data_IF_020035599689
#
_entry.id   IF_020035599689
#
_cell.length_a   1.000
_cell.length_b   1.000
_cell.length_c   1.000
_cell.angle_alpha   90.00
_cell.angle_beta   90.00
_cell.angle_gamma   90.00
#
_symmetry.space_group_name_H-M   'P 1'
#
loop_
_entity.id
_entity.type
_entity.pdbx_description
1 polymer ?
#
# COMPACT_ATOMS: atom_id res chain seq x y z
N UNK A 1 -1.76 -1.94 -25.12
CA UNK A 1 -1.81 -1.11 -23.95
C UNK A 1 -2.61 -1.55 -22.67
N UNK A 2 -4.21 -2.52 -23.41
CA UNK A 2 -4.96 -3.07 -22.40
C UNK A 2 -3.81 -4.49 -21.86
N UNK A 3 -3.63 -5.16 -22.35
CA UNK A 3 -3.10 -6.51 -21.86
C UNK A 3 -2.19 -5.93 -20.87
N UNK A 4 -0.91 -5.14 -20.91
CA UNK A 4 0.04 -4.39 -20.17
C UNK A 4 -0.40 -4.28 -18.90
N UNK A 5 -1.34 -3.55 -18.59
CA UNK A 5 -2.23 -3.32 -17.41
C UNK A 5 -2.98 -4.05 -16.95
N UNK A 6 -3.45 -4.68 -17.37
CA UNK A 6 -4.30 -5.83 -17.05
C UNK A 6 -3.13 -6.97 -16.30
N UNK A 7 -1.84 -7.11 -16.83
CA UNK A 7 -1.20 -8.49 -16.39
C UNK A 7 -0.47 -7.39 -14.93
N UNK A 8 -0.50 -6.28 -15.39
CA UNK A 8 0.32 -4.98 -13.93
C UNK A 8 -0.52 -5.23 -12.56
N UNK A 9 -1.77 -5.49 -13.19
CA UNK A 9 -2.72 -5.51 -12.33
C UNK A 9 -3.14 -6.55 -11.54
N UNK A 10 -2.91 -7.87 -12.27
CA UNK A 10 -2.79 -9.05 -12.09
C UNK A 10 -1.54 -9.55 -10.68
N UNK A 11 -0.53 -9.18 -11.16
CA UNK A 11 1.13 -9.06 -10.50
C UNK A 11 0.68 -8.07 -9.05
N UNK A 12 0.30 -6.84 -9.39
CA UNK A 12 0.49 -5.72 -7.98
C UNK A 12 -0.39 -6.36 -7.26
N UNK A 13 -1.62 -6.83 -7.40
CA UNK A 13 -2.60 -7.07 -6.18
C UNK A 13 -2.16 -8.40 -5.19
N UNK A 14 -1.60 -9.07 -5.90
CA UNK A 14 -0.80 -9.86 -4.57
C UNK A 14 -0.14 -9.30 -4.00
N UNK A 15 1.44 -8.85 -4.73
CA UNK A 15 2.18 -8.29 -4.27
C UNK A 15 2.15 -6.77 -3.13
N UNK A 16 1.32 -6.05 -3.64
CA UNK A 16 1.04 -5.32 -2.57
C UNK A 16 -0.32 -5.47 -1.73
N UNK A 17 -0.77 -6.58 -1.59
CA UNK A 17 -1.13 -7.33 -0.59
C UNK A 17 -0.82 -7.84 0.86
N UNK A 18 0.31 -8.87 -0.32
CA UNK A 18 1.87 -9.41 0.87
C UNK A 18 2.32 -8.41 1.30
N UNK A 19 2.80 -7.49 0.48
CA UNK A 19 3.33 -6.41 1.57
C UNK A 19 3.09 -5.71 2.85
N UNK A 20 1.36 -5.24 2.35
CA UNK A 20 0.43 -4.52 3.41
C UNK A 20 0.47 -5.92 4.87
N UNK A 21 0.30 -7.11 4.25
CA UNK A 21 0.40 -8.41 5.52
C UNK A 21 1.54 -8.46 6.06
N UNK A 22 2.61 -7.93 6.26
CA UNK A 22 4.42 -8.21 6.51
C UNK A 22 4.31 -6.94 6.33
N UNK A 23 4.25 -5.80 6.36
CA UNK A 23 4.05 -4.51 7.43
C UNK A 23 3.09 -4.49 8.28
N UNK A 24 1.73 -5.35 8.44
CA UNK A 24 0.93 -4.82 9.90
C UNK A 24 1.46 -5.95 10.74
N UNK A 25 2.20 -7.09 10.43
CA UNK A 25 2.69 -8.25 11.44
C UNK A 25 4.23 -7.65 11.45
N UNK A 26 4.86 -6.67 10.82
CA UNK A 26 5.84 -6.16 11.70
C UNK A 26 5.94 -4.95 12.90
N UNK A 27 4.44 -4.11 12.33
CA UNK A 27 4.40 -3.33 13.45
C UNK A 27 3.71 -3.82 14.53
N UNK A 28 3.17 -5.03 14.09
CA UNK A 28 2.37 -5.62 15.50
C UNK A 28 3.56 -6.44 16.35
N UNK A 29 4.94 -7.00 15.64
CA UNK A 29 5.92 -7.54 16.38
C UNK A 29 6.59 -6.27 17.03
N UNK A 30 6.76 -5.18 16.62
CA UNK A 30 7.31 -4.06 17.20
C UNK A 30 6.85 -3.63 18.64
N UNK A 31 5.33 -3.89 18.56
CA UNK A 31 4.30 -3.38 19.88
C UNK A 31 4.47 -4.46 20.74
N UNK A 32 4.84 -5.42 20.42
CA UNK A 32 4.51 -6.56 21.14
C UNK A 32 5.95 -6.91 22.14
N UNK A 33 7.32 -6.02 21.13
CA UNK A 33 8.49 -6.04 22.20
C UNK A 33 9.03 -4.46 22.65
N UNK A 34 8.83 -3.67 21.74
CA UNK A 34 8.92 -2.30 22.41
C UNK A 34 7.64 -1.28 22.52
N UNK A 35 8.08 -0.21 23.26
CA UNK A 35 7.06 0.81 23.73
C UNK A 35 7.76 2.17 23.86
N UNK A 36 7.14 3.09 24.25
CA UNK A 36 7.60 4.41 23.73
C UNK A 36 8.59 5.30 22.34
N UNK A 37 9.11 5.61 23.27
CA UNK A 37 10.53 6.85 22.09
C UNK A 37 10.89 5.25 20.71
N UNK A 38 11.19 3.88 21.41
CA UNK A 38 11.77 3.14 20.89
C UNK A 38 10.89 2.38 19.59
N UNK A 39 9.68 2.34 20.14
CA UNK A 39 8.91 1.91 19.42
C UNK A 39 8.05 2.80 17.81
N UNK A 40 8.28 3.95 18.09
CA UNK A 40 8.21 4.93 17.69
C UNK A 40 8.95 5.28 16.76
N UNK A 41 10.35 5.20 16.47
CA UNK A 41 11.42 5.33 15.97
C UNK A 41 11.51 4.28 14.85
N UNK A 42 11.44 3.01 15.53
CA UNK A 42 11.30 1.47 14.38
C UNK A 42 10.09 1.50 13.73
N UNK A 43 8.54 2.32 14.18
CA UNK A 43 7.77 2.43 13.40
C UNK A 43 7.77 3.31 12.45
N UNK A 44 8.11 4.24 12.42
CA UNK A 44 8.78 5.01 11.20
C UNK A 44 9.56 5.13 10.03
N UNK A 45 10.58 4.42 10.61
CA UNK A 45 11.74 3.69 9.64
C UNK A 45 10.91 2.46 8.64
N UNK A 46 10.17 1.72 9.22
CA UNK A 46 9.73 0.87 8.67
C UNK A 46 8.01 2.02 7.96
N UNK A 47 7.92 2.90 8.03
CA UNK A 47 6.46 3.20 7.31
C UNK A 47 7.54 4.16 6.31
N UNK A 48 8.73 4.27 6.56
CA UNK A 48 9.76 5.30 5.48
C UNK A 48 9.83 3.63 4.15
N UNK A 49 10.22 2.49 4.79
CA UNK A 49 10.32 2.19 3.93
C UNK A 49 9.39 1.39 3.00
N UNK A 50 7.98 1.20 3.38
CA UNK A 50 6.52 1.01 3.47
C UNK A 50 5.83 1.61 2.29
N UNK A 51 6.19 2.89 2.57
CA UNK A 51 5.48 4.22 1.90
C UNK A 51 5.92 3.97 0.48
N UNK A 52 7.30 3.79 0.22
CA UNK A 52 8.35 3.74 -1.06
C UNK A 52 7.70 2.93 -1.88
N UNK A 53 7.46 1.49 -1.13
CA UNK A 53 6.18 0.08 -1.46
C UNK A 53 5.11 0.66 -2.24
N UNK A 54 4.61 1.31 -1.40
CA UNK A 54 2.87 1.55 -1.90
C UNK A 54 2.66 2.59 -2.92
N UNK A 55 3.88 3.90 -3.15
CA UNK A 55 3.86 4.23 -4.40
C UNK A 55 4.58 4.10 -5.63
N UNK A 56 5.58 3.13 -5.35
CA UNK A 56 5.99 2.18 -6.39
C UNK A 56 5.21 1.91 -7.59
N UNK A 57 3.77 1.18 -7.29
CA UNK A 57 3.14 0.70 -8.53
C UNK A 57 2.79 1.68 -9.51
N UNK A 58 2.27 2.83 -8.62
CA UNK A 58 2.16 4.04 -9.10
C UNK A 58 3.09 4.82 -10.32
N UNK A 59 4.27 5.14 -9.88
CA UNK A 59 5.31 5.08 -10.42
C UNK A 59 5.26 3.94 -11.81
N UNK A 60 5.64 2.73 -11.78
CA UNK A 60 5.69 2.28 -12.77
C UNK A 60 4.29 2.27 -13.80
N UNK A 61 3.25 2.13 -13.30
CA UNK A 61 2.27 2.15 -14.06
C UNK A 61 2.23 3.33 -14.85
N UNK A 62 2.79 4.88 -14.66
CA UNK A 62 3.06 6.19 -15.18
C UNK A 62 3.98 5.90 -16.15
N UNK A 63 5.19 5.70 -15.44
CA UNK A 63 6.41 5.65 -16.62
C UNK A 63 6.42 4.41 -17.80
N UNK A 64 5.71 3.45 -17.81
CA UNK A 64 5.29 2.12 -18.14
C UNK A 64 4.31 2.75 -19.69
N UNK A 65 3.60 3.59 -19.49
CA UNK A 65 2.47 4.06 -19.67
C UNK A 65 2.43 5.53 -20.38
N UNK A 66 3.86 6.43 -20.26
CA UNK A 66 3.96 7.72 -20.42
C UNK A 66 3.58 8.09 -21.82
N UNK A 67 3.85 7.44 -23.09
CA UNK A 67 3.82 7.83 -24.22
C UNK A 67 1.69 7.73 -24.51
N UNK A 68 1.40 6.91 -24.13
CA UNK A 68 -0.27 6.88 -24.54
C UNK A 68 -0.93 7.73 -23.47
N UNK A 69 -0.46 8.06 -22.06
CA UNK A 69 -0.65 9.28 -21.65
C UNK A 69 -0.53 10.65 -22.08
N UNK A 70 0.36 11.17 -22.92
CA UNK A 70 0.57 12.40 -23.28
C UNK A 70 -0.65 11.98 -24.47
N UNK A 71 -1.38 11.82 -25.02
CA UNK A 71 -1.84 11.39 -26.49
C UNK A 71 -3.32 11.46 -25.44
N UNK A 72 -3.62 10.99 -24.45
CA UNK A 72 -5.11 10.78 -24.12
C UNK A 72 -5.21 10.81 -22.50
N UNK A 73 -6.06 11.81 -22.21
CA UNK A 73 -6.29 11.91 -20.66
C UNK A 73 -7.24 11.12 -19.91
N UNK A 74 -7.97 10.44 -21.03
CA UNK A 74 -8.47 8.77 -20.95
C UNK A 74 -7.69 7.55 -20.19
N UNK A 75 -6.17 7.81 -20.71
CA UNK A 75 -5.61 6.55 -20.37
C UNK A 75 -4.74 7.02 -19.14
N UNK A 76 -4.73 8.30 -19.06
CA UNK A 76 -3.93 8.91 -17.30
C UNK A 76 -5.05 8.15 -16.21
N UNK A 77 -6.26 8.67 -16.46
CA UNK A 77 -7.47 8.05 -15.86
C UNK A 77 -7.45 6.34 -15.90
N UNK A 78 -6.91 5.83 -16.23
CA UNK A 78 -7.44 4.39 -16.70
C UNK A 78 -5.97 3.36 -15.92
N UNK A 79 -5.21 4.33 -15.82
CA UNK A 79 -3.57 3.88 -15.07
C UNK A 79 -4.06 4.27 -13.74
N UNK A 80 -4.84 5.70 -13.18
CA UNK A 80 -5.04 5.75 -11.99
C UNK A 80 -5.84 4.98 -11.30
N UNK A 81 -6.93 4.65 -12.30
CA UNK A 81 -8.17 3.18 -10.95
C UNK A 81 -7.52 1.84 -11.46
N UNK A 82 -6.25 2.14 -12.13
CA UNK A 82 -5.33 0.24 -11.62
C UNK A 82 -4.39 0.35 -10.84
N UNK A 83 -4.25 1.58 -10.15
CA UNK A 83 -3.34 1.91 -9.45
C UNK A 83 -4.42 1.28 -7.80
N UNK A 84 -5.88 2.18 -8.14
CA UNK A 84 -6.37 1.40 -7.09
C UNK A 84 -7.28 0.61 -6.95
N UNK A 85 -7.12 -0.20 -7.82
CA UNK A 85 -7.76 -1.63 -8.09
C UNK A 85 -6.59 -2.48 -7.35
N UNK A 86 -5.17 -1.96 -7.52
CA UNK A 86 -4.26 -2.62 -6.80
C UNK A 86 -4.33 -2.34 -5.73
N UNK A 87 -4.78 -1.61 -5.03
CA UNK A 87 -4.41 -0.36 -3.38
C UNK A 87 -5.90 -1.43 -2.79
N UNK A 88 -6.83 -2.16 -3.65
CA UNK A 88 -8.28 -2.48 -2.81
C UNK A 88 -8.10 -2.93 -1.59
N UNK A 89 -7.56 -4.33 -2.11
CA UNK A 89 -7.36 -5.54 -1.30
C UNK A 89 -6.32 -5.43 -0.09
N UNK A 90 -5.40 -4.48 -0.22
CA UNK A 90 -4.76 -4.51 1.06
C UNK A 90 -5.51 -3.58 1.55
N UNK A 91 -6.16 -2.09 1.49
CA UNK A 91 -6.64 -1.09 2.31
C UNK A 91 -7.84 -1.53 2.94
N UNK A 92 -8.98 -3.01 2.21
CA UNK A 92 -9.67 -3.45 3.03
C UNK A 92 -9.21 -4.17 4.10
N UNK A 93 -7.83 -4.92 3.83
CA UNK A 93 -7.61 -5.67 5.00
C UNK A 93 -7.01 -5.11 6.06
N UNK A 94 -6.16 -3.69 5.92
CA UNK A 94 -5.89 -2.64 7.02
C UNK A 94 -6.90 -2.73 7.53
N UNK A 95 -8.30 -1.89 6.61
CA UNK A 95 -9.36 -1.38 7.86
C UNK A 95 -10.41 -2.15 8.03
N UNK A 96 -10.87 -3.03 7.54
CA UNK A 96 -11.74 -4.15 7.97
C UNK A 96 -11.28 -5.15 9.26
N UNK A 97 -10.33 -5.83 8.33
CA UNK A 97 -9.76 -6.56 9.27
C UNK A 97 -8.67 -6.60 10.56
N UNK A 98 -7.51 -5.86 10.09
CA UNK A 98 -6.44 -5.55 11.16
C UNK A 98 -6.66 -4.08 12.26
N UNK A 99 -7.49 -3.15 11.64
CA UNK A 99 -7.55 -2.03 12.17
C UNK A 99 -7.63 -1.87 13.64
N UNK A 100 -8.39 -2.68 14.19
CA UNK A 100 -9.02 -2.72 15.83
C UNK A 100 -7.47 -3.46 16.35
N UNK A 101 -6.72 -4.38 15.52
CA UNK A 101 -5.67 -5.31 16.13
C UNK A 101 -4.35 -3.58 16.59
N UNK A 102 -4.35 -3.15 15.68
CA UNK A 102 -3.24 -2.22 15.35
C UNK A 102 -3.85 -0.72 16.60
N UNK A 103 -4.82 -0.33 16.58
CA UNK A 103 -5.46 0.74 17.56
C UNK A 103 -5.29 -0.45 19.04
N UNK A 104 -5.54 -1.24 19.61
CA UNK A 104 -5.16 -2.41 20.63
C UNK A 104 -3.59 -2.08 20.86
N UNK A 105 -2.88 -1.92 19.58
CA UNK A 105 -1.55 -1.50 19.77
C UNK A 105 -0.86 -0.99 19.54
N UNK A 106 -1.73 0.77 19.85
CA UNK A 106 -0.93 1.56 20.03
C UNK A 106 -0.78 2.52 18.65
N UNK A 107 -1.02 2.29 17.29
CA UNK A 107 -0.88 2.78 16.01
C UNK A 107 -1.83 3.62 15.43
N UNK A 108 -2.88 3.55 15.84
CA UNK A 108 -4.09 4.06 15.67
C UNK A 108 -4.99 4.82 16.72
N UNK A 109 -5.87 5.73 16.70
CA UNK A 109 -6.37 6.71 17.24
C UNK A 109 -7.80 5.53 17.26
N UNK A 110 -8.52 5.32 18.28
CA UNK A 110 -9.81 4.66 18.19
C UNK A 110 -10.78 5.53 17.48
N UNK A 111 -11.63 5.14 16.62
CA UNK A 111 -12.64 5.75 15.96
C UNK A 111 -13.73 5.96 16.90
N UNK A 112 -14.13 7.35 17.10
CA UNK A 112 -15.32 7.79 17.94
C UNK A 112 -16.87 7.20 17.17
#
# INVERSE_FOLDING_TARGET
MEIQLLKSICLGIPTMFIAMVMYIYLLLGIAKVFSGAMKFMLSMMLFLVFSGVVVSPMFYLISSNQPAIQESTYTLVAVLLSYFAIMTPAVYYLVKVRIKELQRAGYFLPRR
#
